data_IF_596415531698
#
_entry.id   IF_596415531698
#
_cell.length_a   1.000
_cell.length_b   1.000
_cell.length_c   1.000
_cell.angle_alpha   90.00
_cell.angle_beta   90.00
_cell.angle_gamma   90.00
#
_symmetry.space_group_name_H-M   'P 1'
#
loop_
_entity.id
_entity.type
_entity.pdbx_description
1 polymer ?
#
# COMPACT_ATOMS: atom_id res chain seq x y z
N UNK A 1 4.03 -4.27 -14.81
CA UNK A 1 3.88 -5.79 -14.29
C UNK A 1 3.09 -6.32 -12.99
N UNK A 2 2.74 -7.58 -13.05
CA UNK A 2 2.10 -7.81 -11.85
C UNK A 2 2.76 -7.97 -10.91
N UNK A 3 2.38 -7.69 -10.09
CA UNK A 3 3.07 -7.52 -8.33
C UNK A 3 2.54 -8.07 -7.39
N UNK A 4 2.79 -9.19 -6.94
CA UNK A 4 2.12 -9.49 -5.46
C UNK A 4 2.13 -8.64 -4.34
N UNK A 5 1.32 -8.93 -3.39
CA UNK A 5 0.78 -8.33 -2.40
C UNK A 5 0.75 -9.14 -1.30
N UNK A 6 1.04 -9.39 0.18
CA UNK A 6 1.07 -10.71 0.76
C UNK A 6 0.24 -9.76 1.96
N UNK A 7 -1.00 -10.61 2.49
CA UNK A 7 -1.74 -9.52 3.77
C UNK A 7 -1.43 -11.55 4.57
N UNK A 8 -1.53 -11.32 5.97
CA UNK A 8 -2.13 -12.04 6.97
C UNK A 8 -3.38 -11.77 7.70
N UNK A 9 -4.47 -12.42 7.88
CA UNK A 9 -5.33 -11.77 8.77
C UNK A 9 -6.21 -13.07 9.21
N UNK A 10 -6.51 -12.54 10.64
CA UNK A 10 -7.12 -13.86 11.49
C UNK A 10 -8.87 -14.21 10.96
N UNK A 11 -8.89 -15.25 10.27
CA UNK A 11 -10.17 -16.40 10.26
C UNK A 11 -11.38 -15.81 11.24
N UNK A 12 -12.70 -15.39 10.47
CA UNK A 12 -13.67 -15.24 11.88
C UNK A 12 -15.04 -15.57 11.05
N UNK A 13 -16.10 -15.79 11.75
CA UNK A 13 -17.73 -16.09 11.25
C UNK A 13 -18.13 -14.69 10.98
N UNK A 14 -18.56 -14.35 10.18
CA UNK A 14 -19.36 -13.32 10.26
C UNK A 14 -20.66 -13.44 10.16
N UNK A 15 -21.87 -12.83 9.64
CA UNK A 15 -23.23 -12.86 10.01
C UNK A 15 -23.79 -13.91 9.09
N UNK A 16 -23.20 -14.16 8.34
CA UNK A 16 -23.75 -15.19 6.80
C UNK A 16 -24.12 -14.82 5.81
N UNK A 17 -24.63 -13.30 5.73
CA UNK A 17 -25.20 -12.47 4.54
C UNK A 17 -24.26 -12.40 3.33
N UNK A 18 -22.90 -12.67 3.65
CA UNK A 18 -22.24 -13.24 2.15
C UNK A 18 -22.52 -14.23 1.21
N UNK A 19 -23.35 -15.04 1.88
CA UNK A 19 -24.05 -16.02 0.93
C UNK A 19 -25.35 -15.44 0.25
N UNK A 20 -26.09 -14.29 0.28
CA UNK A 20 -26.83 -14.18 -0.28
C UNK A 20 -25.97 -13.12 -1.17
N UNK A 21 -25.52 -13.01 -1.23
CA UNK A 21 -24.58 -12.04 -2.35
C UNK A 21 -23.86 -12.98 -3.00
N UNK A 22 -23.07 -13.77 -3.41
CA UNK A 22 -22.35 -15.19 -3.83
C UNK A 22 -23.83 -16.08 -4.55
N UNK A 23 -24.74 -15.72 -4.10
CA UNK A 23 -26.05 -16.50 -5.23
C UNK A 23 -26.47 -15.86 -5.88
N UNK A 24 -26.41 -14.14 -5.93
CA UNK A 24 -26.41 -13.52 -7.40
C UNK A 24 -26.09 -14.10 -8.38
N UNK A 25 -27.05 -14.29 -9.61
CA UNK A 25 -26.98 -14.92 -10.97
C UNK A 25 -25.91 -13.76 -11.42
N UNK A 26 -26.31 -12.05 -11.11
CA UNK A 26 -25.25 -11.42 -11.88
C UNK A 26 -23.76 -11.47 -11.42
N UNK A 27 -24.10 -11.80 -10.21
CA UNK A 27 -22.54 -11.72 -9.44
C UNK A 27 -21.91 -12.92 -9.98
N UNK A 28 -22.34 -13.84 -9.85
CA UNK A 28 -21.54 -15.35 -10.36
C UNK A 28 -21.13 -15.36 -12.13
N UNK A 29 -22.12 -14.65 -13.01
CA UNK A 29 -21.56 -14.68 -14.07
C UNK A 29 -20.48 -13.61 -14.45
N UNK A 30 -20.50 -12.35 -13.58
CA UNK A 30 -19.35 -11.62 -13.74
C UNK A 30 -17.78 -11.98 -12.91
N UNK A 31 -18.08 -12.37 -12.31
CA UNK A 31 -16.75 -13.78 -11.44
C UNK A 31 -16.43 -14.65 -12.51
N UNK A 32 -17.13 -15.49 -12.81
CA UNK A 32 -16.95 -16.29 -13.96
C UNK A 32 -16.14 -15.59 -14.97
N UNK A 33 -16.60 -14.68 -15.80
CA UNK A 33 -16.10 -13.60 -16.92
C UNK A 33 -14.73 -12.69 -16.48
N UNK A 34 -14.86 -12.60 -15.66
CA UNK A 34 -13.98 -11.52 -14.93
C UNK A 34 -12.77 -11.92 -13.93
N UNK A 35 -13.08 -12.71 -13.19
CA UNK A 35 -11.99 -12.98 -12.31
C UNK A 35 -11.51 -14.80 -12.79
N UNK A 36 -12.57 -15.63 -13.12
CA UNK A 36 -12.80 -17.00 -14.72
C UNK A 36 -12.87 -18.00 -13.72
N UNK A 37 -13.59 -17.48 -11.91
CA UNK A 37 -14.87 -18.69 -11.87
C UNK A 37 -16.12 -18.35 -10.96
N UNK A 38 -16.95 -18.97 -11.10
CA UNK A 38 -18.18 -19.33 -10.24
C UNK A 38 -17.86 -19.36 -8.05
N UNK A 39 -18.03 -18.73 -7.94
CA UNK A 39 -17.93 -18.55 -6.32
C UNK A 39 -18.57 -19.26 -5.70
N UNK A 40 -18.14 -20.41 -4.80
CA UNK A 40 -18.58 -20.77 -3.73
C UNK A 40 -19.98 -20.03 -3.05
N UNK A 41 -21.00 -20.68 -2.34
CA UNK A 41 -22.01 -20.05 -1.42
C UNK A 41 -21.37 -19.55 -0.41
N UNK A 42 -20.89 -18.06 -0.23
CA UNK A 42 -20.54 -17.08 1.22
C UNK A 42 -19.16 -16.67 0.75
N UNK A 43 -18.42 -16.49 1.81
CA UNK A 43 -17.30 -15.10 1.57
C UNK A 43 -16.19 -15.80 2.86
N UNK A 44 -14.91 -15.92 3.30
CA UNK A 44 -14.04 -15.79 3.74
C UNK A 44 -13.94 -14.44 4.23
N UNK A 45 -13.78 -14.32 5.98
CA UNK A 45 -13.78 -13.10 6.88
C UNK A 45 -12.73 -13.22 7.24
N UNK A 46 -11.22 -12.62 6.94
CA UNK A 46 -10.28 -12.18 7.27
C UNK A 46 -10.17 -10.78 8.10
N UNK A 47 -10.10 -10.85 9.53
CA UNK A 47 -9.37 -9.70 10.37
C UNK A 47 -8.16 -8.81 9.79
N UNK A 48 -7.86 -8.05 9.22
CA UNK A 48 -6.71 -7.01 8.96
C UNK A 48 -6.35 -6.03 9.44
N UNK A 49 -4.97 -5.68 10.05
CA UNK A 49 -5.03 -4.14 10.53
C UNK A 49 -5.54 -3.48 9.68
N UNK A 50 -6.04 -2.45 10.57
CA UNK A 50 -6.76 -0.99 9.80
C UNK A 50 -5.81 -0.65 8.40
N UNK A 51 -4.26 -0.40 9.22
CA UNK A 51 -3.39 0.63 8.14
C UNK A 51 -3.14 -0.43 6.46
N UNK A 52 -3.23 -1.44 6.98
CA UNK A 52 -3.45 -2.58 5.69
C UNK A 52 -4.55 -2.30 5.49
N UNK A 53 -5.64 -2.33 5.79
CA UNK A 53 -7.22 -2.33 5.02
C UNK A 53 -6.98 -1.10 4.69
N UNK A 54 -6.64 -0.06 5.09
CA UNK A 54 -6.93 1.18 4.51
C UNK A 54 -6.21 1.49 2.82
N UNK A 55 -4.85 0.31 3.17
CA UNK A 55 -3.90 0.64 1.89
C UNK A 55 -4.74 -0.34 0.74
N UNK A 56 -5.65 -1.58 1.22
CA UNK A 56 -5.91 -2.27 0.07
C UNK A 56 -7.23 -1.88 -0.24
N UNK A 57 -7.61 -1.00 0.18
CA UNK A 57 -9.10 -0.01 -0.45
C UNK A 57 -8.82 1.12 -1.44
N UNK A 58 -7.25 1.87 -1.40
CA UNK A 58 -6.32 2.21 -2.19
C UNK A 58 -6.25 1.46 -3.66
N UNK A 59 -5.91 0.64 -3.18
CA UNK A 59 -5.71 -0.01 -4.73
C UNK A 59 -6.86 -1.02 -5.12
N UNK A 60 -7.91 -0.96 -4.64
CA UNK A 60 -9.40 -1.55 -4.90
C UNK A 60 -9.65 -1.04 -6.13
N UNK A 61 -8.80 -0.05 -6.49
CA UNK A 61 -9.67 0.75 -7.81
C UNK A 61 -8.96 0.17 -8.78
N UNK A 62 -8.25 -0.57 -8.67
CA UNK A 62 -7.50 -1.63 -9.88
C UNK A 62 -7.97 -2.48 -10.33
N UNK A 63 -9.13 -3.05 -9.75
CA UNK A 63 -9.91 -4.08 -9.25
C UNK A 63 -10.79 -3.81 -9.87
N UNK A 64 -11.22 -5.28 -10.82
CA UNK A 64 -12.61 -5.29 -11.96
C UNK A 64 -13.76 -4.44 -10.92
N UNK A 65 -14.84 -4.44 -11.98
CA UNK A 65 -16.10 -4.02 -11.42
C UNK A 65 -17.13 -4.68 -11.71
N UNK A 66 -17.83 -5.24 -10.09
CA UNK A 66 -19.11 -6.21 -10.26
C UNK A 66 -20.17 -4.91 -10.43
N UNK A 67 -20.80 -4.74 -11.35
CA UNK A 67 -22.24 -3.93 -11.62
C UNK A 67 -23.14 -4.54 -11.64
N UNK A 68 -24.35 -4.36 -11.01
CA UNK A 68 -25.46 -4.71 -10.79
C UNK A 68 -26.37 -4.60 -11.89
N UNK A 69 -27.33 -5.39 -12.13
CA UNK A 69 -28.07 -5.22 -13.21
C UNK A 69 -29.39 -4.33 -11.96
N UNK A 70 -29.80 -4.41 -10.98
CA UNK A 70 -30.57 -3.50 -10.08
C UNK A 70 -29.81 -2.19 -9.87
N UNK A 71 -30.43 -1.09 -9.63
CA UNK A 71 -29.45 0.36 -8.88
C UNK A 71 -30.01 0.21 -7.48
N UNK A 72 -30.93 -1.05 -6.78
CA UNK A 72 -30.80 -1.49 -5.52
C UNK A 72 -29.81 -2.02 -4.86
N UNK A 73 -28.68 -2.59 -5.80
CA UNK A 73 -27.45 -3.14 -5.42
C UNK A 73 -26.54 -2.15 -5.61
N UNK A 74 -25.41 -2.19 -4.27
CA UNK A 74 -24.43 -1.12 -4.85
C UNK A 74 -23.42 -1.89 -5.34
N UNK A 75 -22.47 -1.28 -6.19
CA UNK A 75 -21.42 -1.74 -6.90
C UNK A 75 -20.16 -1.90 -6.07
N UNK A 76 -19.52 -3.43 -6.48
CA UNK A 76 -18.32 -3.67 -5.55
C UNK A 76 -17.21 -3.78 -6.78
N UNK A 77 -15.43 -3.48 -5.89
CA UNK A 77 -14.70 -4.04 -6.82
C UNK A 77 -14.04 -5.67 -6.30
N UNK A 78 -13.62 -6.08 -7.36
CA UNK A 78 -12.98 -7.28 -7.25
C UNK A 78 -11.60 -7.32 -7.54
N UNK A 79 -10.44 -8.07 -6.46
CA UNK A 79 -9.21 -8.47 -6.81
C UNK A 79 -9.15 -9.84 -7.10
N UNK A 80 -8.09 -10.60 -8.17
CA UNK A 80 -7.91 -11.84 -7.91
C UNK A 80 -6.86 -12.38 -6.57
N UNK A 81 -7.22 -13.05 -5.90
CA UNK A 81 -6.16 -13.44 -4.91
C UNK A 81 -6.23 -14.97 -4.96
N UNK A 82 -5.42 -15.02 -3.71
CA UNK A 82 -5.23 -16.73 -3.30
C UNK A 82 -5.36 -16.42 -2.19
N UNK A 83 -6.07 -17.49 -1.59
CA UNK A 83 -6.08 -17.51 0.15
C UNK A 83 -5.17 -19.10 0.44
N UNK A 84 -3.90 -19.39 1.10
CA UNK A 84 -3.33 -20.05 1.21
C UNK A 84 -3.24 -21.20 0.25
N UNK A 85 -2.88 -20.22 -0.86
CA UNK A 85 -2.53 -20.72 -2.42
C UNK A 85 -4.15 -21.61 -3.26
N UNK A 86 -4.93 -21.22 -2.29
CA UNK A 86 -6.17 -21.85 -2.95
C UNK A 86 -7.03 -20.78 -3.91
N UNK A 87 -7.47 -20.67 -5.43
CA UNK A 87 -8.03 -19.68 -6.13
C UNK A 87 -9.23 -18.93 -5.17
N UNK A 88 -8.68 -17.52 -4.90
CA UNK A 88 -9.67 -16.64 -4.35
C UNK A 88 -9.70 -15.04 -5.32
N UNK A 89 -10.71 -14.50 -4.47
CA UNK A 89 -11.01 -13.01 -5.27
C UNK A 89 -11.56 -11.71 -3.64
N UNK A 90 -10.63 -11.09 -3.30
CA UNK A 90 -11.05 -10.26 -2.50
C UNK A 90 -11.71 -9.16 -3.31
N UNK A 91 -12.98 -9.03 -2.42
CA UNK A 91 -14.39 -8.03 -2.17
C UNK A 91 -14.12 -6.89 -1.84
N UNK A 92 -14.29 -5.82 -2.30
CA UNK A 92 -14.28 -4.33 -1.70
C UNK A 92 -15.68 -3.69 -2.06
N UNK A 93 -16.48 -3.85 -1.74
CA UNK A 93 -17.73 -3.06 -1.42
C UNK A 93 -17.68 -1.23 -1.45
N UNK A 94 -18.85 -0.93 -1.67
CA UNK A 94 -18.71 0.58 -2.34
C UNK A 94 -18.42 1.08 -0.17
N UNK A 95 -18.05 2.43 -0.02
CA UNK A 95 -17.70 2.41 0.67
C UNK A 95 -19.06 3.00 1.98
N UNK A 96 -19.89 3.51 1.46
CA UNK A 96 -21.18 3.53 2.28
C UNK A 96 -21.71 2.25 2.70
N UNK A 97 -21.35 1.28 2.43
CA UNK A 97 -21.87 -0.14 2.13
C UNK A 97 -20.96 -0.76 3.20
N UNK A 98 -19.82 -0.79 3.47
CA UNK A 98 -18.97 -1.28 4.03
C UNK A 98 -19.30 -1.15 5.79
N UNK A 99 -19.91 -2.51 6.12
CA UNK A 99 -20.40 -2.68 7.58
C UNK A 99 -18.97 -3.03 8.49
N UNK A 100 -18.15 -3.25 8.18
CA UNK A 100 -16.94 -4.18 9.24
C UNK A 100 -15.59 -3.24 8.92
N UNK A 101 -15.17 -2.28 9.34
CA UNK A 101 -13.47 -1.38 9.20
C UNK A 101 -12.74 -1.93 9.22
N UNK A 102 -12.64 -3.11 9.79
CA UNK A 102 -11.48 -4.29 10.04
C UNK A 102 -11.04 -5.50 9.29
N UNK A 103 -11.92 -5.71 8.27
CA UNK A 103 -12.27 -7.10 7.48
C UNK A 103 -12.18 -7.28 6.38
N UNK A 104 -11.87 -8.09 6.05
CA UNK A 104 -11.69 -8.16 4.66
C UNK A 104 -12.20 -9.40 3.96
N UNK A 105 -13.18 -9.14 3.15
CA UNK A 105 -14.32 -10.70 2.34
C UNK A 105 -13.34 -11.17 1.16
N UNK A 106 -13.03 -12.14 1.50
CA UNK A 106 -12.94 -13.03 -0.07
C UNK A 106 -13.89 -14.12 -0.70
N UNK A 107 -14.38 -14.13 -2.10
CA UNK A 107 -14.94 -15.11 -2.48
C UNK A 107 -14.16 -16.28 -2.70
N UNK A 108 -13.97 -17.54 -3.27
CA UNK A 108 -13.46 -18.92 -3.79
C UNK A 108 -14.47 -19.48 -4.20
N UNK A 109 -13.83 -20.42 -4.91
CA UNK A 109 -14.95 -21.88 -6.15
C UNK A 109 -14.74 -22.81 -5.15
N UNK A 110 -14.60 -22.79 -4.02
CA UNK A 110 -14.72 -23.93 -2.96
C UNK A 110 -15.07 -23.23 -1.27
N UNK A 111 -15.37 -24.10 -0.63
CA UNK A 111 -15.55 -24.17 0.56
C UNK A 111 -13.93 -23.95 1.42
N UNK A 112 -13.57 -23.06 1.63
CA UNK A 112 -12.53 -22.78 2.04
C UNK A 112 -11.72 -23.49 3.36
N UNK A 113 -12.60 -23.73 4.27
CA UNK A 113 -13.04 -23.92 5.76
C UNK A 113 -12.66 -25.63 5.41
N UNK A 114 -13.70 -26.12 4.59
CA UNK A 114 -13.32 -27.65 4.65
C UNK A 114 -12.46 -27.90 3.86
N UNK A 115 -11.87 -27.37 2.65
CA UNK A 115 -10.87 -27.71 1.92
C UNK A 115 -9.50 -27.10 2.56
N UNK A 116 -9.02 -26.63 3.61
CA UNK A 116 -8.09 -26.46 4.54
C UNK A 116 -7.92 -26.81 6.14
N UNK A 117 -9.65 -27.71 6.45
CA UNK A 117 -9.85 -27.75 7.56
C UNK A 117 -9.06 -26.67 8.70
N UNK A 118 -9.60 -25.77 8.44
CA UNK A 118 -9.52 -24.62 9.19
C UNK A 118 -10.88 -24.15 10.32
N UNK A 119 -10.61 -23.14 11.39
CA UNK A 119 -11.75 -22.61 12.03
C UNK A 119 -10.79 -21.22 12.38
N UNK A 120 -12.38 -20.55 13.19
CA UNK A 120 -11.99 -19.29 13.75
C UNK A 120 -10.82 -19.05 14.37
N UNK A 121 -10.02 -18.12 14.58
CA UNK A 121 -8.82 -17.92 14.99
C UNK A 121 -7.40 -18.40 13.94
N UNK A 122 -7.64 -19.14 13.21
CA UNK A 122 -6.31 -19.47 12.37
C UNK A 122 -6.15 -18.26 11.62
N UNK A 123 -5.09 -18.00 11.29
CA UNK A 123 -4.01 -16.85 10.56
C UNK A 123 -3.95 -17.66 9.53
N UNK A 124 -4.55 -17.18 8.19
CA UNK A 124 -4.36 -17.01 6.81
C UNK A 124 -3.63 -16.16 5.95
N UNK A 125 -2.75 -16.57 5.18
CA UNK A 125 -1.92 -15.60 4.15
C UNK A 125 -3.12 -15.65 3.11
N UNK A 126 -2.82 -14.37 2.82
CA UNK A 126 -3.14 -13.97 1.31
C UNK A 126 -2.46 -13.28 0.70
N UNK A 127 -2.77 -13.65 -1.02
CA UNK A 127 -1.83 -13.31 -2.34
C UNK A 127 -2.67 -12.66 -2.71
N UNK A 128 -2.62 -10.95 -3.05
CA UNK A 128 -3.40 -10.48 -4.08
C UNK A 128 -2.54 -10.35 -5.31
N UNK A 129 -3.02 -10.48 -6.17
CA UNK A 129 -2.66 -10.07 -7.77
C UNK A 129 -3.02 -8.34 -7.74
N UNK A 130 -1.77 -7.29 -7.87
CA UNK A 130 -1.88 -5.99 -8.51
C UNK A 130 -1.09 -5.60 -9.77
N UNK A 131 -2.01 -4.73 -10.39
CA UNK A 131 -0.82 -3.61 -11.56
C UNK A 131 0.12 -2.86 -11.33
N UNK A 132 1.32 -3.14 -10.87
CA UNK A 132 1.82 -1.85 -10.53
C UNK A 132 2.50 -1.14 -11.82
N UNK A 133 1.90 -0.18 -11.95
CA UNK A 133 1.85 1.12 -13.49
C UNK A 133 2.62 2.43 -12.04
N UNK A 134 3.97 2.58 -12.30
CA UNK A 134 4.01 3.30 -11.77
C UNK A 134 4.15 4.90 -12.34
N UNK A 135 3.28 6.01 -12.82
CA UNK A 135 3.11 6.94 -13.32
C UNK A 135 3.90 8.05 -12.92
N UNK A 136 4.25 8.62 -11.42
CA UNK A 136 5.47 9.09 -11.36
C UNK A 136 6.47 8.80 -10.16
N UNK A 137 7.64 9.02 -10.36
CA UNK A 137 8.57 9.12 -9.32
C UNK A 137 8.70 10.32 -8.74
N UNK A 138 9.04 10.36 -7.42
CA UNK A 138 9.16 11.66 -6.53
C UNK A 138 10.83 11.44 -6.49
N UNK A 139 11.80 12.51 -6.71
CA UNK A 139 12.83 12.63 -6.21
C UNK A 139 12.58 14.13 -5.56
N UNK A 140 13.95 13.86 -4.44
CA UNK A 140 14.14 14.99 -3.73
C UNK A 140 15.40 15.74 -4.75
N UNK A 141 15.35 16.96 -4.99
CA UNK A 141 16.58 17.91 -5.63
C UNK A 141 18.15 17.80 -5.44
N UNK A 142 18.00 18.08 -4.10
CA UNK A 142 18.89 18.29 -3.52
C UNK A 142 19.95 17.06 -2.97
N UNK A 143 21.33 16.75 -3.13
CA UNK A 143 21.96 15.69 -2.76
C UNK A 143 21.48 14.48 -3.32
N UNK A 144 20.63 14.58 -4.06
CA UNK A 144 19.47 13.05 -4.83
C UNK A 144 20.29 13.63 -6.27
N UNK A 145 19.28 14.80 -6.82
CA UNK A 145 19.31 14.59 -8.98
C UNK A 145 20.52 15.91 -8.55
N UNK A 146 21.18 16.96 -7.50
CA UNK A 146 21.80 17.49 -7.86
C UNK A 146 22.86 17.72 -6.76
N UNK A 147 24.43 17.59 -7.60
CA UNK A 147 25.51 18.02 -6.28
C UNK A 147 25.73 19.47 -5.61
N UNK A 148 24.63 19.59 -4.86
CA UNK A 148 24.72 20.84 -4.03
C UNK A 148 25.80 20.95 -2.82
N UNK A 149 26.84 19.58 -2.73
CA UNK A 149 28.14 19.87 -1.68
C UNK A 149 28.82 20.89 -1.95
N UNK A 150 29.05 20.64 -3.54
CA UNK A 150 30.42 21.83 -4.48
C UNK A 150 30.07 23.11 -3.99
N UNK A 151 28.46 23.76 -4.31
CA UNK A 151 27.99 25.19 -4.11
C UNK A 151 28.01 25.21 -2.81
N UNK A 152 27.52 24.53 -1.64
CA UNK A 152 27.64 24.53 -0.35
C UNK A 152 29.67 25.53 0.17
N UNK A 153 30.47 23.74 -0.25
CA UNK A 153 31.78 24.29 -0.35
C UNK A 153 32.19 26.06 -0.86
N UNK A 154 31.98 26.19 -2.28
CA UNK A 154 32.36 27.39 -2.65
C UNK A 154 31.71 28.48 -2.25
N UNK A 155 30.74 28.30 -1.60
CA UNK A 155 30.08 29.73 -0.84
C UNK A 155 30.12 29.57 0.69
N UNK A 156 30.48 29.10 1.39
CA UNK A 156 31.47 28.72 2.33
C UNK A 156 33.14 29.58 2.25
N UNK A 157 33.56 28.89 1.50
CA UNK A 157 34.88 29.06 1.30
C UNK A 157 35.20 30.94 0.68
N UNK A 158 34.36 31.09 -0.36
CA UNK A 158 33.76 32.48 -0.62
C UNK A 158 33.89 33.48 1.02
N UNK A 159 32.80 33.11 1.63
CA UNK A 159 32.41 34.11 3.08
C UNK A 159 33.81 34.09 3.82
N UNK A 160 34.65 32.53 4.24
CA UNK A 160 35.75 32.85 4.91
C UNK A 160 37.25 33.43 4.14
N UNK A 161 36.98 33.57 3.03
CA UNK A 161 38.13 34.29 2.07
C UNK A 161 37.76 35.93 3.24
N UNK A 162 36.59 36.41 2.82
CA UNK A 162 36.07 37.74 3.14
C UNK A 162 36.19 38.29 4.71
N UNK A 163 36.29 37.04 6.03
CA UNK A 163 35.74 37.07 6.79
C UNK A 163 37.50 37.15 7.31
N UNK A 164 38.76 36.28 7.03
CA UNK A 164 39.86 36.20 7.42
C UNK A 164 39.58 34.42 7.71
N UNK A 165 38.99 33.59 7.77
CA UNK A 165 38.73 32.56 8.25
C UNK A 165 39.68 31.51 6.84
N UNK A 166 39.95 30.13 8.14
CA UNK A 166 40.59 29.08 6.71
C UNK A 166 39.39 28.32 5.85
N UNK A 167 39.62 28.08 4.75
CA UNK A 167 38.83 27.30 3.91
C UNK A 167 38.28 25.83 4.64
N UNK A 168 37.41 25.47 4.27
CA UNK A 168 37.06 24.35 4.10
C UNK A 168 36.71 23.38 2.99
N UNK A 169 37.23 22.06 2.91
CA UNK A 169 37.31 20.97 1.98
C UNK A 169 35.65 20.48 1.76
N UNK A 170 35.72 19.69 0.43
CA UNK A 170 34.24 19.58 0.20
C UNK A 170 34.03 18.36 0.70
N UNK A 171 35.14 17.56 1.44
CA UNK A 171 34.68 16.34 2.24
C UNK A 171 34.31 16.72 3.77
N UNK A 172 35.11 17.79 4.58
CA UNK A 172 34.15 18.44 5.27
C UNK A 172 32.53 18.50 5.57
N UNK A 173 32.52 19.40 4.25
CA UNK A 173 31.05 19.86 4.09
C UNK A 173 30.15 18.43 4.15
N UNK A 174 30.71 17.51 3.51
CA UNK A 174 29.72 16.61 3.10
C UNK A 174 29.69 15.94 4.77
N UNK A 175 30.79 15.56 5.27
CA UNK A 175 30.47 14.83 6.89
C UNK A 175 29.68 15.73 7.83
N UNK A 176 29.64 17.48 7.32
CA UNK A 176 28.68 17.77 8.39
C UNK A 176 27.12 17.60 7.98
N UNK A 177 26.84 17.23 6.56
CA UNK A 177 25.79 17.54 5.93
C UNK A 177 25.71 16.04 6.33
N UNK A 178 25.63 14.93 6.06
CA UNK A 178 25.62 13.62 6.48
C UNK A 178 25.09 13.55 7.79
N UNK A 179 25.43 14.29 8.49
CA UNK A 179 25.12 14.39 10.40
C UNK A 179 23.72 14.99 10.70
N UNK A 180 23.36 15.06 9.58
CA UNK A 180 21.92 15.95 9.25
C UNK A 180 21.99 17.86 9.60
N UNK A 181 23.71 17.82 9.96
CA UNK A 181 23.66 19.36 10.33
C UNK A 181 23.88 20.21 9.04
N UNK A 182 23.34 21.68 9.54
CA UNK A 182 23.90 22.68 8.95
C UNK A 182 24.93 23.20 8.59
N UNK A 183 26.05 22.77 7.47
CA UNK A 183 27.16 23.48 7.39
C UNK A 183 27.38 25.30 7.94
N UNK A 184 26.53 25.54 7.49
CA UNK A 184 26.61 27.18 7.70
C UNK A 184 27.24 27.30 9.39
N UNK A 185 26.11 26.62 9.93
CA UNK A 185 25.70 26.67 11.33
C UNK A 185 27.02 25.98 12.46
N UNK A 186 27.83 25.05 11.45
CA UNK A 186 28.63 23.94 11.97
C UNK A 186 29.99 24.43 12.12
N UNK A 187 30.48 24.91 10.84
CA UNK A 187 31.70 25.20 10.45
C UNK A 187 32.03 26.90 10.26
N UNK A 188 31.08 27.51 10.75
CA UNK A 188 31.28 29.26 11.15
C UNK A 188 31.23 29.11 12.19
N UNK A 189 32.61 29.76 12.86
CA UNK A 189 33.00 29.51 14.48
C UNK A 189 32.42 30.62 14.92
N UNK A 190 31.91 30.17 15.97
CA UNK A 190 31.16 31.01 16.81
C UNK A 190 31.32 32.29 17.74
N UNK A 191 32.54 32.75 17.73
CA UNK A 191 33.31 33.63 17.78
C UNK A 191 33.68 35.14 17.06
N UNK A 192 32.73 34.84 15.67
CA UNK A 192 32.89 36.04 14.95
C UNK A 192 31.64 37.55 15.56
N UNK A 193 32.42 38.18 15.19
CA UNK A 193 31.76 39.54 15.58
C UNK A 193 30.42 39.59 14.36
N UNK A 194 29.31 40.07 15.27
CA UNK A 194 28.12 39.79 14.64
C UNK A 194 27.63 38.98 13.22
N UNK A 195 27.05 37.42 14.22
CA UNK A 195 26.69 36.39 13.89
C UNK A 195 25.27 36.36 13.20
#
# INVERSE_FOLDING_TARGET
MKKKLWIEGELYSGKGEGAFFTHLDWVRRQMQEKIGFDPYPGTVNIRVPTEELFFLKQISAQGERLIPPDPQFCEARVMKAKIEGLPAAAIFPAEDVWIYKDSLELMAPTCIRDALKIRDGDILKVELERSFEPRAVIFDLDGTIIDSFEVYCVGINETFRRVGLTEVSKETVKEVMRLGKNPWEVLIPQNLPDR
#
